data_IF_653427980787
#
_entry.id   IF_653427980787
#
_cell.length_a   1.000
_cell.length_b   1.000
_cell.length_c   1.000
_cell.angle_alpha   90.00
_cell.angle_beta   90.00
_cell.angle_gamma   90.00
#
_symmetry.space_group_name_H-M   'P 1'
#
loop_
_entity.id
_entity.type
_entity.pdbx_description
1 polymer ?
#
# COMPACT_ATOMS: atom_id res chain seq x y z
N UNK A 1 -10.63 -31.50 0.16
CA UNK A 1 -10.70 -30.15 0.95
C UNK A 1 -10.10 -29.29 0.40
N UNK A 2 -10.42 -28.01 0.44
CA UNK A 2 -10.20 -26.86 -0.69
C UNK A 2 -8.49 -26.67 0.29
N UNK A 3 -7.81 -26.00 -1.22
CA UNK A 3 -6.47 -25.43 -0.47
C UNK A 3 -6.85 -24.23 -0.04
N UNK A 4 -5.85 -24.05 1.41
CA UNK A 4 -5.87 -22.60 1.99
C UNK A 4 -4.97 -21.85 2.31
N UNK A 5 -4.32 -20.81 2.11
CA UNK A 5 -3.26 -20.26 2.36
C UNK A 5 -3.36 -19.22 3.64
N UNK A 6 -2.25 -18.78 4.27
CA UNK A 6 -2.13 -17.91 5.46
C UNK A 6 -2.17 -16.43 5.26
N UNK A 7 -3.01 -15.53 6.17
CA UNK A 7 -2.62 -14.27 6.31
C UNK A 7 -1.77 -14.09 7.02
N UNK A 8 -0.91 -12.77 6.21
CA UNK A 8 0.03 -12.09 6.94
C UNK A 8 -0.03 -10.65 6.86
N UNK A 9 -0.47 -9.95 8.25
CA UNK A 9 -0.65 -8.68 8.60
C UNK A 9 0.09 -7.80 8.85
N UNK A 10 0.42 -6.90 7.91
CA UNK A 10 1.87 -5.76 7.80
C UNK A 10 1.29 -4.32 8.49
N UNK A 11 1.95 -4.44 9.66
CA UNK A 11 1.76 -2.68 10.35
C UNK A 11 2.98 -1.85 9.64
N UNK A 12 2.86 -0.94 9.85
CA UNK A 12 3.99 0.36 9.51
C UNK A 12 5.03 -0.06 9.24
N UNK A 13 6.01 -0.37 8.11
CA UNK A 13 7.49 -0.59 8.46
C UNK A 13 8.41 -0.05 7.17
N UNK A 14 9.53 0.14 7.59
CA UNK A 14 10.57 0.70 6.56
C UNK A 14 11.30 -0.69 6.29
N UNK A 15 12.19 -0.46 5.03
CA UNK A 15 13.13 -1.02 4.25
C UNK A 15 14.23 0.18 4.50
N UNK A 16 15.29 -0.15 4.47
CA UNK A 16 16.38 0.91 4.28
C UNK A 16 17.47 0.33 3.21
N UNK A 17 17.76 1.85 3.07
CA UNK A 17 19.38 1.17 2.00
C UNK A 17 20.31 1.63 3.27
N UNK A 18 21.52 0.61 3.11
CA UNK A 18 23.06 1.13 4.02
C UNK A 18 23.16 2.12 4.69
N UNK A 19 23.46 3.81 3.25
CA UNK A 19 23.30 4.17 3.79
C UNK A 19 22.34 5.54 4.23
N UNK A 20 21.86 5.29 4.07
CA UNK A 20 20.38 5.72 4.79
C UNK A 20 20.74 5.17 6.61
N UNK A 21 20.60 4.04 6.93
CA UNK A 21 20.91 3.36 8.26
C UNK A 21 21.84 3.72 8.82
N UNK A 22 22.67 4.04 7.89
CA UNK A 22 24.00 4.98 8.66
C UNK A 22 23.70 6.37 9.04
N UNK A 23 23.50 7.02 8.31
CA UNK A 23 22.75 8.11 8.43
C UNK A 23 21.78 8.82 9.86
N UNK A 24 20.98 7.87 9.83
CA UNK A 24 20.09 7.72 10.60
C UNK A 24 20.61 7.00 12.09
N UNK A 25 21.18 6.24 12.21
CA UNK A 25 22.08 5.12 13.21
C UNK A 25 23.11 5.42 13.39
N UNK A 26 24.18 6.09 12.57
CA UNK A 26 25.50 6.02 12.51
C UNK A 26 26.31 4.97 11.47
N UNK A 27 27.44 5.48 11.38
CA UNK A 27 28.35 4.72 10.66
C UNK A 27 28.75 3.46 10.83
N UNK A 28 28.47 2.47 9.59
CA UNK A 28 29.18 1.39 9.90
C UNK A 28 27.84 0.48 10.81
N UNK A 29 26.30 0.95 10.88
CA UNK A 29 25.95 0.28 11.82
C UNK A 29 25.04 -0.42 10.97
N UNK A 30 24.54 -2.00 11.98
CA UNK A 30 24.16 -3.06 11.72
C UNK A 30 22.65 -3.46 12.22
N UNK A 31 21.80 -3.92 11.54
CA UNK A 31 20.33 -4.18 12.46
C UNK A 31 20.35 -4.77 13.12
N UNK A 32 19.97 -5.23 14.21
CA UNK A 32 19.55 -5.75 15.55
C UNK A 32 18.76 -6.68 15.20
N UNK A 33 18.52 -8.31 15.01
CA UNK A 33 17.09 -8.62 14.78
C UNK A 33 16.60 -8.68 15.85
N UNK A 34 15.13 -8.46 15.97
CA UNK A 34 14.38 -8.80 16.95
C UNK A 34 13.58 -10.36 16.78
N UNK A 35 12.81 -10.76 15.49
CA UNK A 35 12.26 -11.87 15.36
C UNK A 35 12.59 -12.14 14.08
N UNK A 36 12.60 -13.22 13.55
CA UNK A 36 12.10 -13.64 11.78
C UNK A 36 10.80 -13.77 11.34
N UNK A 37 10.59 -13.20 10.06
CA UNK A 37 8.86 -12.91 9.39
C UNK A 37 9.00 -14.23 8.42
N UNK A 38 7.68 -14.43 8.38
CA UNK A 38 7.32 -15.12 7.00
C UNK A 38 8.33 -15.65 6.02
N UNK A 39 8.90 -14.75 5.38
CA UNK A 39 9.47 -14.70 4.36
C UNK A 39 10.89 -14.92 4.61
N UNK A 40 11.80 -15.73 3.82
CA UNK A 40 13.03 -16.67 4.67
C UNK A 40 14.16 -15.18 4.38
N UNK A 41 14.57 -15.12 5.72
CA UNK A 41 15.87 -14.57 5.50
C UNK A 41 15.63 -12.96 6.03
N UNK A 42 14.50 -12.53 5.72
CA UNK A 42 13.88 -11.60 6.63
C UNK A 42 13.61 -11.28 8.05
N UNK A 43 13.71 -10.27 8.67
CA UNK A 43 13.28 -10.21 10.03
C UNK A 43 12.80 -8.53 10.14
N UNK A 44 11.96 -8.62 11.49
CA UNK A 44 11.77 -7.63 12.26
C UNK A 44 12.88 -7.09 13.09
N UNK A 45 13.66 -6.08 12.96
CA UNK A 45 15.01 -5.49 13.82
C UNK A 45 14.36 -4.70 15.02
N UNK A 46 15.35 -4.46 15.98
CA UNK A 46 14.75 -4.08 17.00
C UNK A 46 14.79 -2.09 17.20
N UNK A 47 15.18 -1.89 15.96
CA UNK A 47 15.00 -0.77 15.95
C UNK A 47 13.88 0.31 15.29
N UNK A 48 13.29 1.14 15.81
CA UNK A 48 12.35 2.01 14.99
C UNK A 48 13.04 3.58 14.69
N UNK A 49 11.80 3.77 13.75
CA UNK A 49 12.19 5.59 13.55
C UNK A 49 11.07 6.18 13.72
N UNK A 50 11.12 7.55 14.06
CA UNK A 50 9.51 8.22 13.92
C UNK A 50 9.97 8.98 12.66
N UNK A 51 8.63 9.26 12.37
CA UNK A 51 7.95 9.62 10.65
C UNK A 51 7.78 10.76 10.74
N UNK A 52 7.58 11.81 9.88
CA UNK A 52 7.58 12.86 10.11
C UNK A 52 6.56 13.52 8.22
N UNK A 53 5.37 13.31 8.63
CA UNK A 53 4.80 14.51 7.46
C UNK A 53 4.50 15.77 7.58
N UNK A 54 3.60 16.53 6.71
CA UNK A 54 3.18 17.66 6.97
C UNK A 54 2.61 18.38 8.44
N UNK A 55 1.56 17.51 8.18
CA UNK A 55 0.48 17.35 9.28
C UNK A 55 0.89 16.43 10.66
N UNK A 56 1.27 15.62 10.73
CA UNK A 56 1.87 14.92 11.98
C UNK A 56 3.07 13.57 12.06
N UNK A 57 2.89 12.72 12.81
CA UNK A 57 4.24 12.37 12.91
C UNK A 57 3.31 10.84 13.44
N UNK A 58 4.26 9.74 13.08
CA UNK A 58 4.06 8.39 13.03
C UNK A 58 5.33 8.15 13.80
N UNK A 59 4.93 7.52 15.26
CA UNK A 59 6.29 7.23 16.14
C UNK A 59 6.60 5.40 16.15
N UNK A 60 7.72 5.35 16.46
CA UNK A 60 8.03 3.42 16.53
C UNK A 60 7.96 2.72 15.31
N UNK A 61 8.30 3.16 14.27
CA UNK A 61 8.09 2.89 13.15
C UNK A 61 8.79 1.51 12.62
N UNK A 62 8.72 0.51 12.58
CA UNK A 62 9.59 -0.75 12.65
C UNK A 62 10.32 -0.44 11.75
N UNK A 63 11.73 -1.26 11.74
CA UNK A 63 12.68 -1.88 10.80
C UNK A 63 12.65 -2.84 10.36
N UNK A 64 12.37 -3.34 9.06
CA UNK A 64 12.52 -4.68 8.47
C UNK A 64 13.97 -5.02 7.77
N UNK A 65 14.71 -5.78 7.99
CA UNK A 65 15.91 -6.00 7.75
C UNK A 65 15.68 -7.50 6.63
N UNK A 66 17.08 -7.76 5.95
CA UNK A 66 17.95 -7.13 5.62
C UNK A 66 17.87 -5.61 5.31
N UNK A 67 18.88 -5.20 4.85
CA UNK A 67 18.95 -3.58 3.95
C UNK A 67 18.87 -3.66 2.53
N UNK A 68 17.80 -3.15 2.17
CA UNK A 68 17.87 -3.08 0.70
C UNK A 68 18.63 -1.51 -0.08
N UNK A 69 18.73 -2.24 -1.92
CA UNK A 69 18.97 -1.29 -2.68
C UNK A 69 18.68 0.33 -2.30
N UNK A 70 17.30 0.09 -2.07
CA UNK A 70 16.49 1.67 -1.94
C UNK A 70 15.70 1.60 -0.59
N UNK A 71 15.91 2.72 0.19
CA UNK A 71 14.56 2.97 1.20
C UNK A 71 13.06 3.08 0.80
N UNK A 72 12.59 2.20 1.47
CA UNK A 72 11.10 2.32 1.47
C UNK A 72 10.20 2.40 2.62
N UNK A 73 9.09 3.06 2.18
CA UNK A 73 7.87 3.03 3.88
C UNK A 73 6.71 2.47 2.98
N UNK A 74 6.10 1.75 4.13
CA UNK A 74 5.05 0.97 4.04
C UNK A 74 4.56 1.35 5.07
N UNK A 75 3.02 1.89 4.51
CA UNK A 75 2.08 3.08 5.41
C UNK A 75 0.31 2.35 4.81
N UNK A 76 -0.63 2.62 5.77
CA UNK A 76 -1.90 2.03 5.48
C UNK A 76 -2.51 3.28 4.69
N UNK A 77 -3.11 3.70 4.45
CA UNK A 77 -4.11 4.58 3.96
C UNK A 77 -4.62 5.55 5.29
N UNK A 78 -4.65 4.92 6.26
CA UNK A 78 -4.86 5.86 7.85
C UNK A 78 -3.72 6.46 8.59
N UNK A 79 -2.45 5.89 8.30
CA UNK A 79 -1.65 6.77 8.79
C UNK A 79 -1.13 7.63 7.40
N UNK A 80 -1.49 7.60 6.08
CA UNK A 80 -1.33 9.34 5.47
C UNK A 80 -2.14 9.74 5.55
N UNK A 81 -3.09 9.62 6.30
CA UNK A 81 -3.84 10.60 6.40
C UNK A 81 -3.43 11.63 7.84
N UNK A 82 -3.01 10.50 8.78
CA UNK A 82 -2.05 11.18 10.08
C UNK A 82 -1.11 12.06 9.73
N UNK A 83 -0.12 11.60 8.74
CA UNK A 83 1.36 12.41 8.50
C UNK A 83 0.87 13.43 7.02
N UNK A 84 -0.36 13.62 6.69
CA UNK A 84 -0.85 14.65 5.61
C UNK A 84 -0.07 14.31 4.26
N UNK A 85 0.17 12.87 3.88
CA UNK A 85 0.63 12.91 2.55
C UNK A 85 -0.75 12.26 1.56
N UNK A 86 -0.28 12.05 0.43
CA UNK A 86 -1.29 10.85 -0.17
C UNK A 86 0.27 9.86 -1.35
N UNK A 87 0.27 9.17 -0.70
CA UNK A 87 1.17 7.91 -1.24
C UNK A 87 0.18 7.39 -2.54
N UNK A 88 0.96 6.57 -3.86
CA UNK A 88 0.23 5.59 -4.10
C UNK A 88 0.26 4.39 -3.44
N UNK A 89 -0.92 3.82 -3.76
CA UNK A 89 -1.35 2.44 -3.95
C UNK A 89 -0.27 1.61 -5.00
N UNK A 90 1.15 0.92 -4.74
CA UNK A 90 1.79 -0.08 -5.46
C UNK A 90 2.61 -1.19 -4.51
N UNK A 91 3.44 -1.82 -5.76
CA UNK A 91 4.04 -3.08 -5.19
C UNK A 91 5.30 -2.58 -4.59
N UNK A 92 5.73 -3.43 -3.49
CA UNK A 92 7.16 -3.18 -3.49
C UNK A 92 8.57 -3.57 -4.29
N UNK A 93 9.02 -1.95 -4.02
CA UNK A 93 9.74 -1.98 -4.96
C UNK A 93 9.27 -0.70 -6.08
N UNK A 94 7.86 -0.62 -6.40
CA UNK A 94 7.93 0.22 -7.61
C UNK A 94 7.64 1.78 -6.56
N UNK A 95 9.24 2.79 -6.50
CA UNK A 95 8.69 4.09 -5.74
C UNK A 95 9.02 4.76 -6.47
N UNK A 96 9.09 4.75 -8.15
CA UNK A 96 9.42 6.26 -8.66
C UNK A 96 8.24 7.42 -8.30
N UNK A 97 8.18 8.66 -7.67
CA UNK A 97 7.21 9.18 -7.78
C UNK A 97 6.51 9.41 -7.21
N UNK A 98 6.58 8.79 -5.67
CA UNK A 98 6.00 8.07 -4.75
C UNK A 98 5.72 9.25 -3.94
N UNK A 99 4.80 8.88 -2.76
CA UNK A 99 5.47 10.62 -1.25
C UNK A 99 6.51 10.52 -0.93
N UNK A 100 7.11 11.78 -0.40
CA UNK A 100 8.15 11.89 0.79
C UNK A 100 7.38 11.60 1.65
N UNK A 101 8.55 11.44 3.21
CA UNK A 101 8.56 12.30 4.24
C UNK A 101 9.92 12.40 4.69
N UNK A 102 10.13 13.14 5.77
CA UNK A 102 10.94 13.53 6.94
C UNK A 102 11.19 12.00 7.88
N UNK A 103 12.56 11.22 7.64
CA UNK A 103 12.97 10.44 8.98
C UNK A 103 13.69 10.94 10.18
N UNK A 104 13.28 10.68 11.25
CA UNK A 104 14.43 10.90 12.42
C UNK A 104 14.70 9.46 13.42
N UNK A 105 16.04 9.14 13.09
CA UNK A 105 16.66 8.07 13.96
C UNK A 105 17.80 8.59 15.30
N UNK A 106 17.90 7.83 15.66
CA UNK A 106 18.90 8.39 17.53
C UNK A 106 20.20 8.88 17.37
N UNK A 107 20.55 8.92 15.57
CA UNK A 107 21.83 9.79 14.96
C UNK A 107 21.68 10.30 14.23
N UNK A 108 20.46 11.11 13.57
CA UNK A 108 20.41 11.83 12.53
C UNK A 108 18.97 11.84 11.82
N UNK A 109 19.16 12.55 10.96
CA UNK A 109 17.74 12.60 9.92
C UNK A 109 17.83 12.90 8.57
N UNK A 110 16.74 12.51 7.65
CA UNK A 110 16.86 12.18 6.28
C UNK A 110 15.56 12.69 5.78
N UNK A 111 15.97 13.46 4.81
CA UNK A 111 14.10 13.79 4.13
C UNK A 111 14.63 12.76 2.93
N UNK A 112 13.44 12.21 2.74
CA UNK A 112 12.99 11.12 1.78
C UNK A 112 12.07 11.98 0.70
N UNK A 113 12.99 12.17 -0.73
CA UNK A 113 12.03 12.63 -1.50
C UNK A 113 10.81 11.35 -2.09
N UNK A 114 11.21 10.49 -2.32
CA UNK A 114 10.34 9.04 -2.67
C UNK A 114 10.44 8.42 -2.52
N UNK A 115 9.76 7.35 -1.83
CA UNK A 115 10.07 6.06 -1.17
C UNK A 115 8.71 5.53 -0.27
N UNK A 116 7.50 6.31 -0.58
CA UNK A 116 6.49 5.99 0.68
C UNK A 116 5.08 5.84 -0.21
N UNK A 117 4.33 4.58 -0.03
CA UNK A 117 3.72 3.81 -0.55
C UNK A 117 2.79 3.24 0.43
N UNK A 118 1.18 2.45 -0.14
CA UNK A 118 0.28 1.89 0.43
C UNK A 118 0.53 0.40 -0.47
N UNK A 119 1.20 -0.35 0.67
CA UNK A 119 1.34 -1.56 0.11
C UNK A 119 0.21 -2.37 -0.41
N UNK A 120 0.19 -2.54 -2.11
CA UNK A 120 -1.04 -3.40 -2.64
C UNK A 120 -0.75 -5.10 -2.25
N UNK A 121 -2.14 -5.33 -2.24
CA UNK A 121 -2.32 -6.77 -1.72
C UNK A 121 -2.01 -7.71 -2.35
N UNK A 122 -1.41 -8.52 -2.06
CA UNK A 122 -0.72 -9.70 -2.85
C UNK A 122 -0.07 -11.24 -2.27
N UNK A 123 -0.36 -12.53 -2.68
CA UNK A 123 0.56 -13.68 -2.12
C UNK A 123 1.47 -13.94 -2.55
N UNK A 124 2.50 -14.27 -1.73
CA UNK A 124 3.96 -14.74 -2.17
C UNK A 124 3.64 -15.75 -2.17
N UNK A 125 4.59 -16.89 -3.14
CA UNK A 125 4.23 -18.40 -3.24
C UNK A 125 5.56 -19.30 -3.76
N UNK A 126 6.00 -19.94 -3.27
CA UNK A 126 7.44 -20.77 -3.87
C UNK A 126 6.25 -21.11 -5.34
N UNK A 127 7.31 -22.02 -6.18
CA UNK A 127 7.11 -22.30 -7.43
C UNK A 127 6.14 -23.63 -7.27
N UNK A 128 6.22 -24.19 -6.22
CA UNK A 128 5.86 -25.43 -5.77
C UNK A 128 4.17 -25.09 -5.06
N UNK A 129 4.01 -24.20 -4.57
CA UNK A 129 2.85 -23.78 -4.08
C UNK A 129 2.61 -23.01 -5.35
N UNK A 130 2.85 -22.30 -6.23
CA UNK A 130 2.28 -21.72 -7.46
C UNK A 130 1.34 -23.36 -8.45
N UNK A 131 2.28 -24.11 -8.30
CA UNK A 131 1.75 -25.26 -9.12
C UNK A 131 0.37 -25.76 -7.92
N UNK A 132 0.77 -25.90 -6.94
CA UNK A 132 -0.46 -26.43 -5.98
C UNK A 132 -1.42 -25.90 -6.76
N UNK A 133 -1.38 -24.79 -6.14
CA UNK A 133 -3.17 -23.17 -6.17
C UNK A 133 -3.20 -23.22 -8.18
N UNK A 134 -2.58 -23.57 -8.68
CA UNK A 134 -2.92 -23.66 -10.43
C UNK A 134 -2.60 -22.02 -11.11
N UNK A 135 -1.64 -21.34 -10.35
CA UNK A 135 -1.48 -20.24 -10.29
C UNK A 135 -0.08 -19.63 -10.91
N UNK A 136 -0.15 -18.62 -11.64
CA UNK A 136 1.54 -18.23 -12.47
C UNK A 136 1.45 -17.07 -11.70
N UNK A 137 2.97 -16.96 -11.99
CA UNK A 137 3.51 -15.42 -11.54
C UNK A 137 2.70 -14.34 -12.08
N UNK A 138 2.58 -12.87 -11.56
CA UNK A 138 1.81 -11.93 -12.19
C UNK A 138 -0.02 -12.47 -12.45
N UNK A 139 -0.19 -13.54 -12.25
CA UNK A 139 -1.81 -14.01 -11.99
C UNK A 139 -2.62 -12.73 -10.81
N UNK A 140 -3.45 -12.94 -10.93
CA UNK A 140 -4.82 -11.80 -10.60
C UNK A 140 -5.93 -13.44 -9.98
N UNK A 141 -5.63 -12.75 -8.54
CA UNK A 141 -6.89 -13.93 -8.08
C UNK A 141 -7.64 -13.00 -7.36
N UNK A 142 -8.82 -14.19 -7.22
CA UNK A 142 -10.04 -13.53 -6.46
C UNK A 142 -9.50 -14.73 -5.08
N UNK A 143 -9.75 -13.90 -3.45
CA UNK A 143 -9.27 -15.03 -2.31
C UNK A 143 -10.67 -14.56 -1.91
N UNK A 144 -11.17 -15.30 -0.74
CA UNK A 144 -12.10 -15.41 -0.14
C UNK A 144 -11.62 -16.07 0.90
N UNK A 145 -12.55 -15.46 2.11
CA UNK A 145 -12.51 -16.33 3.53
C UNK A 145 -12.95 -17.62 3.87
N UNK A 146 -12.39 -18.09 4.63
CA UNK A 146 -12.71 -19.18 5.39
C UNK A 146 -13.32 -19.02 6.68
N UNK A 147 -14.52 -20.09 6.42
CA UNK A 147 -15.31 -19.88 8.06
C UNK A 147 -14.12 -20.24 9.45
N UNK A 148 -14.07 -19.28 10.16
CA UNK A 148 -13.70 -19.12 11.37
C UNK A 148 -14.32 -19.44 12.54
N UNK A 149 -13.69 -19.72 13.93
CA UNK A 149 -14.80 -19.76 14.92
C UNK A 149 -14.85 -18.04 15.45
N UNK A 150 -15.47 -17.59 15.62
CA UNK A 150 -16.15 -15.91 16.38
C UNK A 150 -16.36 -16.43 17.51
N UNK A 151 -16.18 -15.19 18.50
CA UNK A 151 -16.50 -15.10 19.87
C UNK A 151 -18.20 -14.78 19.92
N UNK A 152 -18.06 -15.66 20.88
CA UNK A 152 -19.59 -15.27 21.36
C UNK A 152 -20.30 -14.01 21.09
N UNK A 153 -21.63 -14.18 20.40
CA UNK A 153 -21.99 -12.61 20.30
C UNK A 153 -21.51 -11.72 19.12
N UNK A 154 -20.37 -11.97 18.55
CA UNK A 154 -19.75 -11.75 17.06
C UNK A 154 -20.76 -11.97 15.57
N UNK A 155 -20.39 -10.74 14.91
CA UNK A 155 -21.02 -11.28 13.54
C UNK A 155 -19.57 -11.17 12.71
N UNK A 156 -19.60 -11.85 11.49
CA UNK A 156 -18.59 -11.72 10.59
C UNK A 156 -18.27 -11.08 10.02
N UNK A 157 -17.14 -10.40 9.28
CA UNK A 157 -16.60 -9.11 8.78
C UNK A 157 -15.97 -9.70 7.51
N UNK A 158 -16.46 -11.17 6.84
CA UNK A 158 -15.96 -11.98 5.38
C UNK A 158 -16.14 -10.33 4.52
N UNK A 159 -14.76 -10.38 3.97
CA UNK A 159 -14.61 -9.89 2.51
C UNK A 159 -13.92 -10.76 1.76
N UNK A 160 -14.41 -10.68 0.26
CA UNK A 160 -13.54 -10.78 -0.61
C UNK A 160 -12.66 -10.05 -1.09
N UNK A 161 -11.48 -10.54 -1.30
CA UNK A 161 -10.33 -9.71 -2.29
C UNK A 161 -10.27 -10.15 -3.81
N UNK A 162 -10.84 -8.75 -4.63
CA UNK A 162 -10.33 -9.03 -5.95
C UNK A 162 -9.17 -8.42 -6.15
N UNK A 163 -8.45 -8.76 -7.00
CA UNK A 163 -7.24 -8.04 -7.91
C UNK A 163 -6.61 -8.47 -7.30
N UNK A 164 -5.65 -9.82 -6.51
CA UNK A 164 -4.94 -9.78 -5.49
C UNK A 164 -3.79 -10.45 -6.21
N UNK A 165 -2.95 -9.68 -6.41
CA UNK A 165 -1.42 -10.12 -6.98
C UNK A 165 -0.84 -11.31 -6.77
N UNK A 166 -0.87 -12.32 -7.46
CA UNK A 166 0.00 -13.32 -6.98
C UNK A 166 1.77 -12.63 -7.49
N UNK A 167 2.67 -13.29 -6.64
CA UNK A 167 4.12 -13.19 -6.76
C UNK A 167 4.93 -14.33 -6.53
N UNK A 168 5.52 -15.05 -7.62
CA UNK A 168 6.32 -16.14 -7.57
C UNK A 168 7.76 -16.17 -7.03
N UNK A 169 8.14 -16.43 -6.25
CA UNK A 169 9.64 -16.28 -6.13
C UNK A 169 10.23 -17.50 -5.47
N UNK A 170 11.36 -18.56 -5.83
CA UNK A 170 12.02 -19.28 -5.00
C UNK A 170 12.20 -19.20 -3.57
N UNK A 171 11.90 -18.17 -3.37
CA UNK A 171 12.65 -17.44 -1.81
C UNK A 171 11.41 -17.39 -0.75
N UNK A 172 10.20 -17.35 -1.38
CA UNK A 172 9.03 -16.71 -0.88
C UNK A 172 8.56 -18.10 -0.20
N UNK A 173 7.66 -17.65 1.17
CA UNK A 173 6.89 -18.50 2.06
C UNK A 173 5.22 -17.99 1.71
N UNK A 174 4.62 -19.13 1.22
CA UNK A 174 2.69 -19.10 1.13
C UNK A 174 2.59 -17.71 1.90
N UNK A 175 2.35 -16.84 1.78
CA UNK A 175 1.45 -15.87 2.72
C UNK A 175 0.80 -15.25 1.89
N UNK A 176 -0.16 -14.70 2.43
CA UNK A 176 -0.97 -13.37 1.76
C UNK A 176 -1.35 -12.21 2.66
N UNK A 177 -0.43 -11.00 1.96
CA UNK A 177 0.48 -10.05 2.55
C UNK A 177 -1.04 -8.77 2.77
N UNK A 178 -1.71 -8.62 3.45
CA UNK A 178 -2.21 -7.45 3.90
C UNK A 178 -2.10 -6.49 4.72
N UNK A 179 -2.06 -5.19 4.34
CA UNK A 179 -1.91 -3.94 5.29
C UNK A 179 -3.17 -3.77 6.54
N UNK A 180 -2.90 -3.11 7.85
CA UNK A 180 -4.05 -3.21 9.17
C UNK A 180 -5.19 -2.25 8.24
N UNK A 181 -5.53 -1.52 7.67
CA UNK A 181 -6.93 -1.21 7.31
C UNK A 181 -7.54 -2.24 6.06
N UNK A 182 -6.53 -2.67 5.31
CA UNK A 182 -7.31 -3.80 4.63
C UNK A 182 -7.75 -5.11 5.44
N UNK A 183 -6.91 -5.50 6.48
CA UNK A 183 -7.03 -7.05 7.39
C UNK A 183 -8.18 -6.46 8.31
N UNK A 184 -8.20 -5.28 9.00
CA UNK A 184 -9.21 -4.94 10.10
C UNK A 184 -10.88 -4.86 8.95
N UNK A 185 -10.89 -3.62 7.96
CA UNK A 185 -11.92 -4.23 7.24
C UNK A 185 -12.63 -5.25 7.08
N UNK A 186 -11.41 -6.56 7.17
CA UNK A 186 -12.26 -8.21 6.84
C UNK A 186 -12.32 -8.46 7.77
N UNK A 187 -11.66 -8.30 8.94
CA UNK A 187 -11.91 -8.72 10.35
C UNK A 187 -10.96 -9.91 10.22
N UNK A 188 -9.56 -9.84 9.61
CA UNK A 188 -8.24 -10.81 9.47
C UNK A 188 -7.07 -11.04 10.65
N UNK A 189 -6.70 -11.68 10.91
CA UNK A 189 -5.45 -11.72 11.99
C UNK A 189 -4.49 -12.36 11.23
N UNK A 190 -3.28 -12.12 11.77
CA UNK A 190 -1.87 -13.31 11.60
C UNK A 190 -2.71 -14.71 11.79
N UNK A 191 -2.13 -15.29 10.58
CA UNK A 191 -2.70 -17.17 11.02
C UNK A 191 -4.27 -17.06 10.03
N UNK A 192 -5.07 -16.45 10.19
CA UNK A 192 -6.03 -16.68 9.44
C UNK A 192 -5.69 -17.29 8.79
N UNK A 193 -6.64 -18.03 7.68
CA UNK A 193 -6.71 -19.07 6.86
C UNK A 193 -7.66 -18.15 5.42
N UNK A 194 -7.65 -18.36 4.17
CA UNK A 194 -8.16 -17.90 3.33
C UNK A 194 -7.82 -18.84 1.89
N UNK A 195 -8.71 -18.90 1.02
CA UNK A 195 -8.57 -19.49 -0.02
C UNK A 195 -8.63 -18.96 -1.65
N UNK A 196 -8.26 -19.34 -1.91
CA UNK A 196 -8.36 -18.79 -3.81
C UNK A 196 -9.61 -19.70 -4.51
N UNK A 197 -10.43 -18.44 -4.61
CA UNK A 197 -11.64 -19.26 -5.21
C UNK A 197 -11.95 -18.58 -7.00
N UNK A 198 -10.97 -17.88 -7.91
CA UNK A 198 -11.03 -17.73 -8.83
C UNK A 198 -9.79 -16.81 -9.74
N UNK A 199 -9.77 -16.69 -10.66
CA UNK A 199 -9.06 -15.99 -11.21
C UNK A 199 -9.45 -14.43 -11.54
N UNK A 200 -9.36 -13.51 -11.83
CA UNK A 200 -9.68 -11.96 -11.58
C UNK A 200 -9.30 -11.65 -13.19
N UNK A 201 -10.32 -11.20 -14.19
CA UNK A 201 -10.05 -10.79 -15.59
C UNK A 201 -9.26 -9.60 -15.33
N UNK A 202 -8.09 -9.18 -15.90
CA UNK A 202 -7.32 -7.55 -15.31
C UNK A 202 -7.95 -6.65 -16.11
N UNK A 203 -8.68 -6.17 -15.31
CA UNK A 203 -9.26 -4.30 -15.86
C UNK A 203 -8.47 -3.48 -15.69
N UNK A 204 -7.44 -3.40 -16.96
CA UNK A 204 -6.66 -2.15 -17.18
C UNK A 204 -7.79 -1.13 -16.70
N UNK A 205 -6.49 -0.19 -15.92
CA UNK A 205 -7.32 1.10 -15.78
C UNK A 205 -7.44 1.67 -16.86
N UNK A 206 -8.93 1.79 -17.27
CA UNK A 206 -9.21 2.56 -18.08
C UNK A 206 -8.72 4.28 -17.45
N UNK A 207 -8.55 4.78 -18.40
CA UNK A 207 -7.76 6.58 -18.51
C UNK A 207 -9.08 6.94 -17.53
N UNK A 208 -9.01 7.46 -16.48
CA UNK A 208 -10.15 8.05 -15.69
C UNK A 208 -10.56 9.63 -16.39
N UNK A 209 -11.15 9.79 -17.63
CA UNK A 209 -11.94 10.61 -17.98
C UNK A 209 -11.52 11.94 -16.99
N UNK A 210 -11.14 12.62 -17.41
CA UNK A 210 -11.05 13.97 -16.23
C UNK A 210 -12.30 14.60 -15.56
N UNK A 211 -12.74 14.63 -14.23
CA UNK A 211 -13.87 15.14 -14.26
C UNK A 211 -13.54 16.33 -13.62
N UNK A 212 -14.26 17.75 -14.10
CA UNK A 212 -14.95 18.70 -14.12
C UNK A 212 -15.77 19.31 -12.89
N UNK A 213 -15.34 19.67 -11.99
CA UNK A 213 -16.50 20.11 -10.97
C UNK A 213 -16.60 21.82 -10.94
N UNK A 214 -17.72 22.06 -10.02
CA UNK A 214 -17.97 23.34 -9.61
C UNK A 214 -16.86 23.94 -9.20
N UNK A 215 -16.19 23.21 -8.23
CA UNK A 215 -15.13 23.88 -7.52
C UNK A 215 -13.58 24.42 -8.63
N UNK A 216 -13.35 23.46 -9.43
CA UNK A 216 -12.38 23.46 -10.86
C UNK A 216 -13.39 25.00 -11.86
N UNK A 217 -14.17 25.27 -11.52
CA UNK A 217 -14.66 26.32 -12.42
C UNK A 217 -14.60 27.73 -10.98
N UNK A 218 -15.03 27.76 -10.44
CA UNK A 218 -14.89 28.23 -9.14
C UNK A 218 -12.89 28.92 -9.56
N UNK A 219 -12.49 28.02 -9.04
CA UNK A 219 -10.85 28.44 -8.96
C UNK A 219 -10.56 28.95 -10.36
N UNK A 220 -11.17 29.11 -11.63
CA UNK A 220 -10.43 29.48 -12.61
C UNK A 220 -11.42 30.56 -12.62
N UNK A 221 -12.65 30.83 -12.54
CA UNK A 221 -13.10 32.36 -12.14
C UNK A 221 -12.08 32.94 -11.17
N UNK A 222 -11.62 32.85 -9.83
CA UNK A 222 -10.86 33.84 -8.72
C UNK A 222 -9.62 33.54 -9.66
N UNK A 223 -9.38 33.04 -10.97
CA UNK A 223 -7.91 33.10 -11.09
C UNK A 223 -8.10 34.03 -12.43
N UNK A 224 -9.45 34.26 -13.09
CA UNK A 224 -9.60 34.74 -14.32
C UNK A 224 -9.37 33.80 -14.93
N UNK A 225 -8.85 32.83 -15.50
CA UNK A 225 -9.10 31.66 -16.38
C UNK A 225 -9.84 31.34 -16.94
N UNK A 226 -9.63 30.94 -18.38
CA UNK A 226 -10.55 29.50 -18.68
C UNK A 226 -10.68 28.22 -19.12
N UNK A 227 -11.14 27.26 -19.14
CA UNK A 227 -10.93 26.20 -18.60
C UNK A 227 -11.32 25.51 -20.52
N UNK A 228 -10.03 24.76 -20.37
CA UNK A 228 -10.24 24.07 -22.15
C UNK A 228 -10.79 22.32 -21.45
N UNK A 229 -11.69 22.20 -21.73
CA UNK A 229 -12.73 21.10 -21.70
C UNK A 229 -12.01 20.11 -22.53
N UNK A 230 -10.82 18.83 -21.84
CA UNK A 230 -10.57 17.81 -22.72
C UNK A 230 -11.37 16.60 -23.44
N UNK A 231 -11.60 16.45 -24.55
CA UNK A 231 -11.93 15.37 -25.22
C UNK A 231 -12.30 14.05 -24.46
N UNK A 232 -13.56 13.87 -24.03
CA UNK A 232 -14.22 13.01 -22.85
C UNK A 232 -14.00 13.14 -21.29
N UNK A 233 -13.51 14.10 -21.27
CA UNK A 233 -13.74 14.68 -19.99
C UNK A 233 -15.37 14.79 -19.39
N UNK A 234 -15.51 14.18 -18.00
CA UNK A 234 -17.08 14.28 -17.01
C UNK A 234 -16.97 15.71 -16.77
N UNK A 235 -18.13 16.39 -17.11
CA UNK A 235 -18.52 17.35 -16.25
C UNK A 235 -19.37 17.51 -15.42
N UNK A 236 -19.37 17.83 -14.09
CA UNK A 236 -20.60 17.69 -12.98
C UNK A 236 -21.48 18.61 -14.36
N UNK A 237 -23.13 18.42 -13.53
CA UNK A 237 -24.64 19.16 -13.72
C UNK A 237 -24.16 20.87 -13.52
N UNK A 238 -23.39 20.63 -11.84
CA UNK A 238 -23.13 22.40 -11.38
C UNK A 238 -22.00 22.70 -11.83
N UNK A 239 -20.96 21.99 -12.56
CA UNK A 239 -19.73 22.98 -13.15
C UNK A 239 -20.44 23.42 -14.38
N UNK A 240 -21.25 22.34 -15.32
CA UNK A 240 -21.68 23.65 -16.46
C UNK A 240 -22.60 24.12 -16.72
N UNK A 241 -23.72 24.09 -15.46
CA UNK A 241 -24.30 25.66 -14.90
C UNK A 241 -23.34 26.87 -14.87
N UNK A 242 -22.11 25.98 -13.67
CA UNK A 242 -21.60 27.46 -13.39
C UNK A 242 -21.08 28.32 -14.20
N UNK A 243 -19.98 27.02 -15.26
CA UNK A 243 -19.59 27.57 -16.62
C UNK A 243 -20.00 28.35 -17.41
N UNK A 244 -21.10 28.39 -18.22
CA UNK A 244 -22.11 28.77 -18.94
C UNK A 244 -22.41 29.84 -18.51
N UNK A 245 -22.69 29.86 -17.15
CA UNK A 245 -23.17 31.43 -16.63
C UNK A 245 -22.06 32.31 -16.67
N UNK A 246 -20.95 31.61 -16.31
CA UNK A 246 -19.60 32.62 -16.86
C UNK A 246 -19.05 32.73 -17.56
N UNK A 247 -18.96 31.79 -18.47
CA UNK A 247 -18.23 31.54 -20.13
C UNK A 247 -16.70 31.35 -19.68
N UNK A 248 -16.89 30.65 -18.83
CA UNK A 248 -15.83 29.70 -18.24
C UNK A 248 -14.92 28.67 -19.14
N UNK A 249 -15.97 27.55 -19.70
CA UNK A 249 -15.39 26.93 -20.92
C UNK A 249 -14.87 27.49 -22.25
N UNK A 250 -13.77 26.60 -22.79
CA UNK A 250 -13.09 27.46 -23.95
C UNK A 250 -12.86 25.98 -24.78
#
# INVERSE_FOLDING_TARGET
MSLTLPVGVSNRHFHLAQSDLERLFGSGYQLTKLKDISQKGQFAAQETLTVLGPKGKLENVRLVGPTRGQTQLEISRSDAIILGINPPVRYSGDLKGSAGVRLVGPKGELELKEGVIIPQRHVHMSPEDAKRFEVRDRDRAVIAPVPKMLAAGSEDRAVIFDNVLIRVDKNFVLDFHLDTDEANAAGLVNGDKVRIVGKSSHTEATEHKKLITENDVRRAMMQKRRIKVPAGAKVTPAAAELAKAHKVFI
#
